data_IF_219423281430
#
_entry.id   IF_219423281430
#
_cell.length_a   1.000
_cell.length_b   1.000
_cell.length_c   1.000
_cell.angle_alpha   90.00
_cell.angle_beta   90.00
_cell.angle_gamma   90.00
#
_symmetry.space_group_name_H-M   'P 1'
#
loop_
_entity.id
_entity.type
_entity.pdbx_description
1 polymer ?
#
# COMPACT_ATOMS: atom_id res chain seq x y z
N UNK A 1 -13.88 -2.44 -16.33
CA UNK A 1 -14.86 -2.55 -15.40
C UNK A 1 -15.24 -1.31 -14.29
N UNK A 2 -16.18 -0.55 -14.27
CA UNK A 2 -16.42 0.45 -13.46
C UNK A 2 -16.02 0.06 -11.90
N UNK A 3 -14.69 0.83 -11.62
CA UNK A 3 -14.55 1.18 -10.43
C UNK A 3 -15.86 1.71 -9.90
N UNK A 4 -16.73 1.55 -8.82
CA UNK A 4 -17.71 1.26 -8.31
C UNK A 4 -18.01 2.52 -7.67
N UNK A 5 -19.41 3.17 -7.45
CA UNK A 5 -19.93 4.28 -6.72
C UNK A 5 -19.13 4.48 -5.66
N UNK A 6 -18.42 3.19 -5.00
CA UNK A 6 -17.62 3.72 -3.23
C UNK A 6 -16.53 4.36 -3.28
N UNK A 7 -16.12 4.59 -4.85
CA UNK A 7 -14.84 5.48 -4.91
C UNK A 7 -14.31 6.38 -5.59
N UNK A 8 -14.11 7.11 -4.98
CA UNK A 8 -13.68 8.48 -5.35
C UNK A 8 -12.49 8.35 -6.38
N UNK A 9 -12.98 8.51 -7.98
CA UNK A 9 -12.41 8.28 -8.55
C UNK A 9 -11.41 9.90 -9.01
N UNK A 10 -11.55 10.66 -8.98
CA UNK A 10 -10.88 11.70 -8.63
C UNK A 10 -9.45 11.91 -7.37
N UNK A 11 -9.80 11.44 -6.52
CA UNK A 11 -8.85 11.10 -5.44
C UNK A 11 -7.62 9.89 -6.09
N UNK A 12 -8.35 8.99 -6.69
CA UNK A 12 -7.45 7.95 -7.72
C UNK A 12 -6.55 8.04 -8.83
N UNK A 13 -7.80 9.22 -9.29
CA UNK A 13 -6.99 10.08 -10.70
C UNK A 13 -5.84 10.58 -10.32
N UNK A 14 -6.06 11.50 -9.39
CA UNK A 14 -4.79 12.60 -8.75
C UNK A 14 -3.47 11.75 -8.14
N UNK A 15 -4.00 10.33 -7.70
CA UNK A 15 -2.94 9.91 -7.19
C UNK A 15 -2.11 9.37 -8.44
N UNK A 16 -2.90 8.62 -9.40
CA UNK A 16 -2.62 8.17 -10.69
C UNK A 16 -1.43 9.50 -11.30
N UNK A 17 -2.35 10.54 -11.29
CA UNK A 17 -0.96 11.89 -11.78
C UNK A 17 0.20 12.23 -10.77
N UNK A 18 -0.24 11.62 -9.86
CA UNK A 18 1.09 12.22 -9.10
C UNK A 18 2.27 11.36 -9.28
N UNK A 19 1.98 10.06 -9.38
CA UNK A 19 3.08 8.87 -9.33
C UNK A 19 3.66 9.04 -10.83
N UNK A 20 2.99 9.52 -11.87
CA UNK A 20 3.65 9.37 -12.78
C UNK A 20 4.97 10.75 -12.70
N UNK A 21 5.16 11.30 -11.84
CA UNK A 21 5.80 12.50 -11.56
C UNK A 21 6.69 12.43 -11.10
N UNK A 22 7.20 11.18 -10.65
CA UNK A 22 7.98 10.75 -9.32
C UNK A 22 9.10 10.03 -10.37
N UNK A 23 10.42 10.63 -10.18
CA UNK A 23 11.49 10.44 -11.22
C UNK A 23 12.38 9.42 -10.72
N UNK A 24 12.57 9.16 -9.52
CA UNK A 24 13.03 8.61 -8.43
C UNK A 24 12.61 6.78 -8.02
N UNK A 25 11.25 6.81 -8.50
CA UNK A 25 10.29 5.18 -8.53
C UNK A 25 10.77 4.90 -9.83
N UNK A 26 11.05 3.64 -9.47
CA UNK A 26 10.98 2.48 -10.41
C UNK A 26 9.96 1.83 -10.70
N UNK A 27 8.79 1.77 -9.89
CA UNK A 27 7.82 1.33 -9.78
C UNK A 27 6.35 1.96 -10.74
N UNK A 28 5.86 1.64 -11.78
CA UNK A 28 4.42 1.88 -12.11
C UNK A 28 3.36 1.38 -11.51
N UNK A 29 2.91 1.62 -10.82
CA UNK A 29 1.54 1.19 -10.38
C UNK A 29 0.08 0.86 -10.48
N UNK A 30 -0.29 -0.10 -10.58
CA UNK A 30 -1.65 -0.19 -11.65
C UNK A 30 -2.69 -0.09 -10.50
N UNK A 31 -3.37 1.25 -10.51
CA UNK A 31 -4.35 1.81 -9.60
C UNK A 31 -5.77 1.23 -9.35
N UNK A 32 -5.67 0.59 -11.13
CA UNK A 32 -7.32 -0.18 -11.37
C UNK A 32 -6.72 -1.32 -10.59
N UNK A 33 -5.82 -2.31 -10.67
CA UNK A 33 -5.92 -3.48 -9.78
C UNK A 33 -5.94 -3.16 -8.69
N UNK A 34 -5.21 -2.39 -8.07
CA UNK A 34 -4.85 -2.09 -6.72
C UNK A 34 -6.68 -1.58 -5.62
N UNK A 35 -7.03 -0.88 -6.73
CA UNK A 35 -8.39 -0.18 -6.16
C UNK A 35 -9.83 -1.15 -6.50
N UNK A 36 -9.58 -2.60 -7.37
CA UNK A 36 -10.23 -3.17 -7.30
C UNK A 36 -10.17 -4.43 -6.09
N UNK A 37 -8.87 -4.67 -5.93
CA UNK A 37 -8.27 -6.12 -4.81
C UNK A 37 -7.92 -5.79 -3.40
N UNK A 38 -8.01 -3.82 -3.34
CA UNK A 38 -7.75 -3.14 -1.72
C UNK A 38 -7.96 -3.84 -0.78
N UNK A 39 -9.00 -4.13 -0.55
CA UNK A 39 -9.74 -5.04 0.54
C UNK A 39 -9.41 -6.34 0.99
N UNK A 40 -8.55 -6.99 0.40
CA UNK A 40 -8.77 -8.40 -0.13
C UNK A 40 -6.70 -8.33 0.13
N UNK A 41 -6.10 -7.09 -0.59
CA UNK A 41 -4.70 -7.30 -0.05
C UNK A 41 -4.25 -6.49 1.18
N UNK A 42 -6.08 -5.59 1.67
CA UNK A 42 -5.58 -5.00 3.14
C UNK A 42 -5.67 -6.40 4.02
N UNK A 43 -6.90 -7.27 3.72
CA UNK A 43 -7.16 -8.85 4.96
C UNK A 43 -5.88 -9.54 4.96
N UNK A 44 -5.29 -9.39 3.92
CA UNK A 44 -3.82 -10.82 4.06
C UNK A 44 -2.90 -10.13 4.56
N UNK A 45 -2.76 -8.62 4.59
CA UNK A 45 -1.03 -8.10 4.70
C UNK A 45 -1.37 -8.00 7.02
N UNK A 46 -2.81 -7.91 6.86
CA UNK A 46 -3.32 -7.63 8.47
C UNK A 46 -3.06 -9.42 9.08
N UNK A 47 -3.61 -10.18 8.43
CA UNK A 47 -3.56 -11.87 8.63
C UNK A 47 -2.28 -12.62 8.73
N UNK A 48 -1.22 -11.55 7.69
CA UNK A 48 0.12 -12.21 8.00
C UNK A 48 0.84 -11.10 8.68
N UNK A 49 0.46 -10.48 9.70
CA UNK A 49 1.63 -9.51 10.44
C UNK A 49 2.16 -8.50 9.76
N UNK A 50 1.79 -8.07 9.03
CA UNK A 50 2.10 -7.33 8.33
C UNK A 50 1.29 -6.38 7.33
N UNK A 51 2.06 -5.17 7.27
CA UNK A 51 1.13 -4.01 6.38
C UNK A 51 1.25 -3.36 4.99
N UNK A 52 0.13 -2.86 4.52
CA UNK A 52 -0.78 -2.25 2.94
C UNK A 52 0.88 -1.55 3.26
N UNK A 53 1.74 -1.32 1.63
CA UNK A 53 2.83 -0.54 1.19
C UNK A 53 2.35 0.63 1.21
N UNK A 54 3.04 1.94 1.49
CA UNK A 54 2.58 3.04 1.81
C UNK A 54 2.22 3.95 0.43
N UNK A 55 2.17 3.12 -0.26
CA UNK A 55 2.38 4.43 -1.95
C UNK A 55 1.11 4.20 -2.00
N UNK A 56 0.61 2.96 -1.96
CA UNK A 56 -0.84 2.26 -2.30
C UNK A 56 -1.92 2.29 -1.61
N UNK A 57 -1.62 2.02 -0.60
CA UNK A 57 -2.36 2.51 1.03
C UNK A 57 -3.26 3.66 1.06
N UNK A 58 -2.65 4.38 0.49
CA UNK A 58 -3.10 5.98 0.51
C UNK A 58 -4.53 5.71 -0.50
N UNK A 59 -4.42 4.59 -1.22
CA UNK A 59 -6.14 4.51 -2.00
C UNK A 59 -7.17 4.40 -1.22
N UNK A 60 -7.30 3.63 -0.08
CA UNK A 60 -7.83 3.61 1.05
C UNK A 60 -8.73 4.59 0.96
N UNK A 61 -7.90 5.95 1.27
CA UNK A 61 -8.88 7.36 1.13
C UNK A 61 -9.65 7.21 0.74
N UNK A 62 -9.54 6.97 -0.46
CA UNK A 62 -10.38 7.07 -1.92
C UNK A 62 -12.03 6.42 -1.28
N UNK A 63 -12.33 5.59 -0.57
CA UNK A 63 -12.91 4.64 -0.16
C UNK A 63 -14.16 5.71 0.36
N UNK A 64 -14.83 5.72 -0.03
CA UNK A 64 -16.80 6.51 0.08
C UNK A 64 -17.77 5.13 0.84
N UNK A 65 -17.48 3.95 0.80
CA UNK A 65 -18.53 3.57 1.13
C UNK A 65 -18.84 3.19 2.43
N UNK A 66 -19.55 2.48 3.42
CA UNK A 66 -19.31 2.39 4.83
C UNK A 66 -18.33 1.16 5.32
N UNK A 67 -17.60 1.62 5.90
CA UNK A 67 -16.68 1.00 6.28
C UNK A 67 -17.25 0.06 6.83
N UNK A 68 -18.08 -0.24 7.70
CA UNK A 68 -18.72 -0.79 8.45
C UNK A 68 -19.33 -2.05 8.02
N UNK A 69 -20.17 -1.95 6.74
CA UNK A 69 -20.18 -2.61 6.03
C UNK A 69 -19.43 -3.95 5.06
N UNK A 70 -18.21 -3.80 5.61
CA UNK A 70 -17.29 -4.91 5.36
C UNK A 70 -16.55 -5.41 6.46
N UNK A 71 -17.04 -6.15 6.78
CA UNK A 71 -16.65 -7.45 8.01
C UNK A 71 -15.40 -8.08 7.64
N UNK A 72 -14.24 -6.99 8.43
CA UNK A 72 -12.99 -7.42 7.77
C UNK A 72 -12.67 -8.78 8.72
N UNK A 73 -12.63 -9.87 8.10
CA UNK A 73 -11.83 -11.49 8.41
C UNK A 73 -10.82 -11.30 9.31
N UNK A 74 -10.32 -10.65 10.41
CA UNK A 74 -9.19 -10.26 10.92
C UNK A 74 -9.17 -11.22 11.85
N UNK A 75 -8.50 -12.73 12.01
CA UNK A 75 -8.17 -13.38 12.96
C UNK A 75 -6.96 -13.42 13.16
N UNK A 76 -6.99 -12.66 14.47
CA UNK A 76 -5.64 -12.48 14.77
C UNK A 76 -5.71 -12.27 16.25
N UNK A 77 -5.66 -13.36 16.54
CA UNK A 77 -5.73 -14.26 17.87
C UNK A 77 -4.12 -14.45 18.08
N UNK A 78 -3.67 -14.54 16.73
CA UNK A 78 -2.01 -15.20 17.20
C UNK A 78 -1.11 -14.39 17.76
N UNK A 79 -0.22 -14.38 19.04
CA UNK A 79 0.87 -13.58 19.10
C UNK A 79 1.52 -13.34 18.46
N UNK A 80 2.11 -13.83 17.46
CA UNK A 80 3.36 -13.85 16.32
C UNK A 80 2.74 -12.73 15.66
N UNK A 81 1.74 -12.38 15.07
CA UNK A 81 0.94 -11.86 13.98
C UNK A 81 1.02 -10.45 14.80
N UNK A 82 0.70 -10.71 16.05
CA UNK A 82 0.65 -9.12 16.38
C UNK A 82 1.87 -8.85 16.99
N UNK A 83 2.84 -9.37 17.03
CA UNK A 83 4.35 -8.81 17.30
C UNK A 83 4.83 -8.31 16.15
N UNK A 84 4.56 -9.44 14.82
CA UNK A 84 5.47 -9.01 13.60
C UNK A 84 4.62 -7.79 13.10
N UNK A 85 3.28 -6.91 13.34
CA UNK A 85 2.44 -6.42 13.29
C UNK A 85 3.10 -5.12 13.54
N UNK A 86 3.31 -4.93 14.96
CA UNK A 86 3.90 -4.03 15.93
C UNK A 86 5.44 -3.41 15.58
N UNK A 87 6.47 -4.65 15.10
CA UNK A 87 8.19 -4.50 14.30
C UNK A 87 7.78 -3.89 13.04
N UNK A 88 6.28 -4.17 11.92
CA UNK A 88 6.22 -3.47 10.81
C UNK A 88 5.74 -2.47 11.06
N UNK A 89 4.75 -1.73 11.78
CA UNK A 89 4.73 -0.30 12.42
C UNK A 89 5.72 0.37 12.60
N UNK A 90 6.73 -0.20 13.64
CA UNK A 90 7.82 0.45 13.94
C UNK A 90 9.02 0.42 13.31
N UNK A 91 9.05 0.05 12.23
CA UNK A 91 10.14 0.17 11.35
C UNK A 91 9.23 1.02 10.01
N UNK A 92 8.58 1.16 9.59
CA UNK A 92 7.92 2.07 8.48
C UNK A 92 7.62 3.37 9.73
N UNK A 93 7.44 3.46 10.64
CA UNK A 93 7.53 4.89 11.55
C UNK A 93 8.87 5.35 11.70
N UNK A 94 9.95 4.60 11.61
CA UNK A 94 11.54 4.72 11.48
C UNK A 94 11.50 5.23 10.17
N UNK A 95 11.22 4.60 8.90
CA UNK A 95 11.54 5.15 7.58
C UNK A 95 10.71 6.05 7.63
N UNK A 96 9.53 7.18 7.93
CA UNK A 96 8.28 8.04 7.67
C UNK A 96 9.71 9.33 8.51
N UNK A 97 10.61 9.10 9.73
CA UNK A 97 10.93 10.03 10.72
C UNK A 97 12.36 10.41 9.89
N UNK A 98 12.96 9.21 8.91
CA UNK A 98 13.95 9.52 8.45
C UNK A 98 13.95 9.74 6.79
N UNK A 99 12.73 9.80 6.79
CA UNK A 99 12.34 10.67 4.70
C UNK A 99 11.14 11.91 5.56
N UNK A 100 11.57 12.34 6.32
CA UNK A 100 10.77 13.62 6.33
C UNK A 100 11.51 14.42 6.16
N UNK A 101 12.52 14.83 6.35
CA UNK A 101 13.59 15.89 6.02
C UNK A 101 13.31 16.17 4.53
N UNK A 102 13.20 17.44 3.86
CA UNK A 102 13.08 17.23 2.59
C UNK A 102 14.76 17.36 1.92
N UNK A 103 15.68 17.32 2.92
CA UNK A 103 17.03 17.36 2.39
C UNK A 103 17.58 15.69 2.82
N UNK A 104 16.51 14.54 2.67
CA UNK A 104 16.96 13.74 2.89
C UNK A 104 17.00 13.23 1.25
N UNK A 105 17.81 11.93 1.24
CA UNK A 105 17.90 11.58 -0.11
C UNK A 105 16.85 10.53 -0.41
N UNK A 106 16.16 11.40 -1.76
CA UNK A 106 15.16 11.28 -2.15
C UNK A 106 15.22 9.55 -3.13
N UNK A 107 16.31 9.53 -3.51
CA UNK A 107 16.65 8.33 -4.51
C UNK A 107 16.61 6.98 -3.51
N UNK A 108 17.53 7.05 -2.28
CA UNK A 108 17.36 6.54 -0.98
C UNK A 108 15.80 6.31 -0.62
N UNK A 109 14.84 7.21 -0.16
CA UNK A 109 13.56 6.90 0.10
C UNK A 109 12.60 6.03 -0.77
N UNK A 110 12.84 5.92 -2.36
CA UNK A 110 12.56 4.92 -2.73
C UNK A 110 12.58 3.92 -2.49
N UNK A 111 14.33 3.74 -2.86
CA UNK A 111 14.70 1.94 -2.82
C UNK A 111 14.80 1.23 -1.90
N UNK A 112 15.35 2.26 -0.77
CA UNK A 112 14.84 1.42 1.05
C UNK A 112 13.83 1.80 1.91
N UNK A 113 12.74 2.14 1.11
CA UNK A 113 11.35 2.31 1.96
C UNK A 113 10.24 2.41 0.85
N UNK A 114 9.73 3.01 -0.11
CA UNK A 114 8.51 3.25 -0.99
C UNK A 114 8.43 2.28 -2.02
N UNK A 115 9.60 2.23 -2.77
CA UNK A 115 9.58 1.08 -3.46
C UNK A 115 9.82 -0.33 -3.49
N UNK A 116 10.59 -0.24 -2.20
CA UNK A 116 10.76 -1.51 -1.55
C UNK A 116 10.01 -2.50 -0.78
N UNK A 117 8.84 -1.58 0.08
CA UNK A 117 7.69 -2.31 0.21
C UNK A 117 6.90 -2.38 -0.41
N UNK A 118 6.94 -2.25 -1.89
CA UNK A 118 6.09 -2.84 -2.89
C UNK A 118 6.84 -4.24 -3.55
N UNK A 119 7.87 -3.89 -3.90
CA UNK A 119 8.15 -5.22 -3.86
C UNK A 119 8.34 -6.57 -2.72
N UNK A 120 8.79 -6.28 -1.76
CA UNK A 120 8.64 -6.82 -0.21
C UNK A 120 7.19 -7.51 -0.18
N UNK A 121 6.03 -6.88 -0.43
CA UNK A 121 4.81 -6.92 -0.53
C UNK A 121 4.64 -8.05 -1.63
N UNK A 122 4.71 -8.08 -2.58
CA UNK A 122 4.65 -8.75 -4.18
C UNK A 122 5.61 -10.13 -3.89
N UNK A 123 6.80 -10.40 -3.49
CA UNK A 123 7.64 -11.20 -2.94
C UNK A 123 6.59 -12.10 -1.56
N UNK A 124 6.11 -11.46 -0.75
CA UNK A 124 5.10 -12.25 0.18
C UNK A 124 3.78 -12.87 -0.61
N UNK A 125 3.34 -11.85 -0.98
CA UNK A 125 2.07 -12.11 -1.90
C UNK A 125 2.16 -11.87 -3.18
N UNK A 126 2.83 -13.28 -4.00
CA UNK A 126 2.97 -13.14 -5.25
C UNK A 126 1.73 -12.93 -6.22
N UNK A 127 0.48 -13.64 -6.09
CA UNK A 127 -1.25 -13.42 -6.25
C UNK A 127 -1.07 -11.60 -6.58
N UNK A 128 -0.62 -10.64 -5.77
CA UNK A 128 -1.03 -9.12 -6.42
C UNK A 128 0.06 -8.95 -7.18
N UNK A 129 0.83 -9.78 -7.91
CA UNK A 129 2.22 -9.03 -8.52
C UNK A 129 1.62 -8.46 -9.81
N UNK A 130 0.75 -8.25 -10.02
CA UNK A 130 -0.25 -7.11 -11.37
C UNK A 130 -0.39 -5.89 -10.56
N UNK A 131 -0.04 -5.40 -9.27
CA UNK A 131 0.24 -4.61 -8.87
C UNK A 131 0.87 -3.47 -9.73
N UNK A 132 2.33 -3.66 -10.23
CA UNK A 132 3.04 -3.69 -10.89
C UNK A 132 2.92 -3.66 -12.82
N UNK A 133 2.42 -2.08 -13.27
CA UNK A 133 2.80 -2.64 -14.56
C UNK A 133 4.08 -2.81 -15.20
N UNK A 134 4.55 -4.11 -15.46
CA UNK A 134 5.40 -4.24 -16.54
C UNK A 134 5.45 -3.94 -17.94
N UNK A 135 6.30 -2.89 -18.37
CA UNK A 135 6.59 -2.53 -19.93
C UNK A 135 7.60 -3.24 -20.38
#
# INVERSE_FOLDING_TARGET
MSIGKDWDEEYINNLKEFDKHIKESTVTLNYEFITEHYFEMYEVALNAGTIMPYRFNTIGLAYKGHDHDRPTKFNNFDPKVKERLEKTYAKRTELQYKYADPNSNQKERYEEFLDKEIYDFIEEFPQFKDIIIQE
#
